data_IF_696472113685
#
_entry.id   IF_696472113685
#
_cell.length_a   1.000
_cell.length_b   1.000
_cell.length_c   1.000
_cell.angle_alpha   90.00
_cell.angle_beta   90.00
_cell.angle_gamma   90.00
#
_symmetry.space_group_name_H-M   'P 1'
#
loop_
_entity.id
_entity.type
_entity.pdbx_description
1 polymer ?
#
# COMPACT_ATOMS: atom_id res chain seq x y z
N UNK A 1 14.94 -12.62 15.33
CA UNK A 1 16.67 -12.55 14.03
C UNK A 1 16.57 -14.05 12.72
N UNK A 2 17.01 -13.67 11.76
CA UNK A 2 17.40 -14.41 10.65
C UNK A 2 18.82 -14.98 10.71
N UNK A 3 18.83 -16.30 10.52
CA UNK A 3 20.44 -17.01 10.55
C UNK A 3 21.66 -16.10 10.30
N UNK A 4 20.94 -15.02 8.98
CA UNK A 4 22.54 -14.27 8.43
C UNK A 4 22.87 -13.05 9.32
N UNK A 5 21.96 -12.67 10.24
CA UNK A 5 22.91 -11.84 11.19
C UNK A 5 22.91 -12.35 12.98
N UNK A 6 22.27 -13.42 12.85
CA UNK A 6 22.26 -14.14 14.17
C UNK A 6 23.65 -14.87 14.64
N UNK A 7 24.02 -14.73 15.99
CA UNK A 7 25.56 -14.85 16.26
C UNK A 7 25.84 -14.94 17.83
N UNK A 8 26.28 -15.36 18.70
CA UNK A 8 26.36 -15.51 20.04
C UNK A 8 27.27 -14.13 20.78
N UNK A 9 28.01 -13.61 19.93
CA UNK A 9 28.54 -11.94 19.99
C UNK A 9 27.71 -11.17 20.04
N UNK A 10 26.38 -11.04 18.90
CA UNK A 10 25.86 -9.81 18.60
C UNK A 10 24.89 -10.23 19.91
N UNK A 11 24.67 -11.76 20.18
CA UNK A 11 23.24 -11.42 21.08
C UNK A 11 23.91 -11.04 22.43
N UNK A 12 25.19 -11.08 23.12
CA UNK A 12 25.97 -11.21 24.35
C UNK A 12 25.78 -9.27 24.51
N UNK A 13 26.25 -9.04 22.94
CA UNK A 13 26.16 -6.78 22.94
C UNK A 13 24.83 -6.69 22.96
N UNK A 14 24.05 -7.50 22.48
CA UNK A 14 22.12 -6.56 22.27
C UNK A 14 22.41 -6.83 23.82
N UNK A 15 22.11 -8.13 24.76
CA UNK A 15 21.14 -8.38 26.05
C UNK A 15 22.69 -7.31 27.28
N UNK A 16 24.14 -7.12 26.58
CA UNK A 16 24.59 -5.92 27.61
C UNK A 16 24.27 -4.35 27.87
N UNK A 17 22.91 -4.23 26.07
CA UNK A 17 22.52 -3.06 25.75
C UNK A 17 20.64 -2.85 26.75
N UNK A 18 20.70 -4.27 27.18
CA UNK A 18 19.07 -5.08 27.63
C UNK A 18 18.33 -4.84 26.57
N UNK A 19 18.59 -5.65 25.63
CA UNK A 19 17.94 -5.79 24.44
C UNK A 19 18.03 -7.06 24.38
N UNK A 20 17.02 -7.59 24.41
CA UNK A 20 15.94 -9.30 24.62
C UNK A 20 16.25 -9.46 22.62
N UNK A 21 16.91 -10.79 22.13
CA UNK A 21 17.37 -11.56 21.11
C UNK A 21 16.89 -12.59 20.95
N UNK A 22 16.31 -13.19 19.97
CA UNK A 22 15.78 -14.20 19.44
C UNK A 22 15.50 -14.21 18.12
N UNK A 23 16.02 -15.34 17.90
CA UNK A 23 16.58 -15.71 16.47
C UNK A 23 16.77 -17.64 16.06
N UNK A 24 16.45 -17.82 14.55
CA UNK A 24 17.49 -18.92 13.92
C UNK A 24 19.06 -18.63 14.04
N UNK A 25 19.61 -19.48 14.03
CA UNK A 25 22.00 -19.29 14.29
C UNK A 25 21.75 -20.52 13.28
N UNK A 26 22.80 -20.35 12.60
CA UNK A 26 23.50 -21.15 11.79
C UNK A 26 24.76 -22.24 13.02
N UNK A 27 24.29 -23.58 13.23
CA UNK A 27 25.04 -24.25 13.84
C UNK A 27 26.42 -23.69 14.38
N UNK A 28 27.31 -23.34 12.94
CA UNK A 28 28.40 -23.90 12.57
C UNK A 28 29.24 -22.29 12.44
N UNK A 29 27.98 -21.32 13.40
CA UNK A 29 28.83 -19.86 13.68
C UNK A 29 29.36 -19.96 14.76
N UNK A 30 30.84 -19.04 15.26
CA UNK A 30 31.78 -19.21 16.20
C UNK A 30 31.13 -18.90 17.35
N UNK A 31 31.36 -19.64 18.38
CA UNK A 31 31.01 -19.61 19.55
C UNK A 31 29.72 -20.21 19.90
N UNK A 32 29.20 -21.12 19.11
CA UNK A 32 28.04 -21.98 18.75
C UNK A 32 28.30 -23.15 19.66
N UNK A 33 27.79 -23.80 20.39
CA UNK A 33 28.12 -25.18 21.26
C UNK A 33 28.69 -26.22 20.32
N UNK A 34 29.56 -26.80 19.81
CA UNK A 34 30.10 -27.59 19.15
C UNK A 34 28.80 -29.21 18.97
N UNK A 35 29.02 -29.06 20.18
CA UNK A 35 27.80 -30.49 20.79
C UNK A 35 26.38 -30.55 19.93
N UNK A 36 26.28 -29.10 19.70
CA UNK A 36 24.79 -28.95 19.37
C UNK A 36 24.74 -29.40 17.54
N UNK A 37 26.24 -29.18 17.06
CA UNK A 37 26.58 -29.56 15.42
C UNK A 37 25.52 -31.18 14.87
N UNK A 38 25.21 -31.19 14.01
CA UNK A 38 24.11 -32.17 13.02
C UNK A 38 25.28 -33.17 12.95
N UNK A 39 26.54 -33.63 13.10
CA UNK A 39 27.89 -34.38 13.38
C UNK A 39 27.91 -35.32 14.66
N UNK A 40 27.14 -34.43 15.63
CA UNK A 40 27.81 -35.15 17.00
C UNK A 40 25.95 -35.63 17.77
N UNK A 41 24.95 -34.66 17.70
CA UNK A 41 23.97 -34.51 17.63
C UNK A 41 22.57 -35.08 16.60
N UNK A 42 22.37 -36.29 16.46
CA UNK A 42 21.10 -36.65 15.22
C UNK A 42 20.65 -36.88 16.24
N UNK A 43 19.55 -35.67 16.00
CA UNK A 43 17.80 -35.59 16.10
C UNK A 43 17.26 -35.60 14.87
N UNK A 44 16.28 -36.37 14.87
CA UNK A 44 14.74 -37.36 14.16
C UNK A 44 13.82 -36.16 14.31
N UNK A 45 12.51 -36.27 13.42
CA UNK A 45 11.21 -35.37 13.55
C UNK A 45 10.66 -36.23 15.08
N UNK A 46 10.27 -34.90 15.96
CA UNK A 46 9.65 -35.39 17.02
C UNK A 46 10.36 -36.09 18.40
N UNK A 47 11.51 -35.56 18.17
CA UNK A 47 12.47 -35.84 19.10
C UNK A 47 12.62 -34.87 20.32
N UNK A 48 12.94 -34.78 21.79
CA UNK A 48 12.78 -33.83 22.49
C UNK A 48 13.72 -32.71 22.04
N UNK A 49 13.92 -31.44 22.50
CA UNK A 49 14.62 -30.15 22.13
C UNK A 49 15.96 -30.67 22.68
N UNK A 50 16.98 -30.05 22.29
CA UNK A 50 18.17 -30.14 22.79
C UNK A 50 18.77 -28.52 23.63
N UNK A 51 18.37 -28.30 24.60
CA UNK A 51 19.20 -27.33 25.13
C UNK A 51 20.73 -27.02 25.62
N UNK A 52 21.33 -25.61 25.65
CA UNK A 52 22.49 -25.41 26.02
C UNK A 52 22.58 -23.92 26.14
N UNK A 53 22.64 -23.89 27.39
CA UNK A 53 23.03 -22.48 28.15
C UNK A 53 24.57 -21.72 28.51
N UNK A 54 24.37 -21.00 28.65
CA UNK A 54 25.70 -20.02 29.07
C UNK A 54 25.78 -18.82 29.43
N UNK A 55 25.11 -18.85 30.80
CA UNK A 55 24.73 -17.31 31.19
C UNK A 55 23.40 -17.47 30.99
N UNK A 56 22.35 -15.83 30.29
CA UNK A 56 20.89 -16.53 30.13
C UNK A 56 20.95 -16.35 28.76
N UNK A 57 22.21 -16.81 28.05
CA UNK A 57 21.91 -17.21 26.39
C UNK A 57 21.34 -18.55 26.40
N UNK A 58 20.65 -19.10 25.73
CA UNK A 58 19.71 -20.58 25.50
C UNK A 58 20.05 -20.12 23.90
N UNK A 59 21.54 -22.04 23.75
CA UNK A 59 20.92 -22.40 22.82
C UNK A 59 20.56 -23.38 22.50
N UNK A 60 19.19 -23.50 21.16
CA UNK A 60 18.20 -24.74 21.40
C UNK A 60 18.77 -25.68 19.78
N UNK A 61 19.10 -26.90 19.76
CA UNK A 61 18.66 -27.42 18.47
C UNK A 61 17.22 -28.74 18.80
N UNK A 62 16.41 -28.66 17.44
CA UNK A 62 14.97 -29.10 17.33
C UNK A 62 15.23 -29.39 15.91
N UNK A 63 14.10 -30.62 15.62
CA UNK A 63 13.95 -30.86 14.56
C UNK A 63 12.34 -31.41 14.15
N UNK A 64 12.37 -30.53 13.78
CA UNK A 64 10.63 -30.04 12.87
C UNK A 64 10.51 -30.85 11.33
N UNK A 65 10.20 -30.32 10.83
CA UNK A 65 10.60 -30.55 9.36
C UNK A 65 11.90 -30.50 8.55
N UNK A 66 12.79 -29.47 9.08
CA UNK A 66 14.02 -29.70 9.19
C UNK A 66 14.73 -29.23 10.49
N UNK A 67 15.76 -29.86 10.60
CA UNK A 67 16.98 -29.71 11.80
C UNK A 67 16.98 -27.74 12.05
N UNK A 68 16.70 -26.86 13.10
CA UNK A 68 16.72 -25.76 13.54
C UNK A 68 17.73 -25.57 14.78
N UNK A 69 18.48 -24.57 14.61
CA UNK A 69 19.21 -23.90 15.52
C UNK A 69 18.81 -23.07 16.27
N UNK A 70 18.07 -22.45 17.61
CA UNK A 70 17.74 -21.10 17.63
C UNK A 70 18.95 -21.07 18.43
N UNK A 71 18.87 -19.46 18.63
CA UNK A 71 19.74 -19.05 19.79
C UNK A 71 18.66 -17.79 20.59
N UNK A 72 18.60 -17.22 21.68
CA UNK A 72 17.49 -16.62 22.31
C UNK A 72 18.50 -16.13 23.71
N UNK A 73 18.07 -15.12 24.31
CA UNK A 73 18.55 -14.28 25.82
C UNK A 73 17.24 -13.75 26.02
N UNK A 74 15.92 -14.42 25.88
CA UNK A 74 14.66 -13.94 26.63
C UNK A 74 13.96 -15.05 26.89
N UNK A 75 14.87 -16.47 26.42
CA UNK A 75 13.80 -17.07 26.07
C UNK A 75 14.78 -18.68 27.20
N UNK A 76 13.86 -19.24 28.01
CA UNK A 76 14.60 -20.48 28.68
C UNK A 76 14.49 -21.67 27.99
N UNK A 77 14.74 -22.98 28.93
CA UNK A 77 14.41 -24.35 27.88
C UNK A 77 12.76 -24.74 28.12
N UNK A 78 12.15 -23.65 28.61
CA UNK A 78 10.66 -24.39 28.58
C UNK A 78 10.42 -25.30 27.10
N UNK A 79 9.34 -25.60 26.71
CA UNK A 79 8.75 -26.18 25.96
C UNK A 79 7.09 -25.63 25.87
N UNK A 80 6.35 -26.26 25.15
CA UNK A 80 4.80 -26.09 24.61
C UNK A 80 4.52 -27.09 23.79
N UNK A 81 3.11 -28.13 24.11
CA UNK A 81 2.64 -29.21 23.20
C UNK A 81 2.58 -28.66 22.18
N UNK A 82 3.28 -29.49 20.82
CA UNK A 82 2.83 -29.45 19.88
C UNK A 82 1.65 -30.73 18.83
N UNK A 83 0.75 -31.21 18.61
CA UNK A 83 0.38 -31.90 17.98
C UNK A 83 0.91 -31.83 16.71
N UNK A 84 1.70 -32.90 16.37
CA UNK A 84 2.15 -33.33 14.92
C UNK A 84 0.86 -34.85 14.54
N UNK A 85 0.55 -35.13 12.93
CA UNK A 85 0.59 -36.31 12.13
C UNK A 85 1.60 -37.36 12.72
N UNK A 86 0.54 -38.19 12.79
CA UNK A 86 1.69 -39.81 13.03
C UNK A 86 0.61 -40.61 12.45
N UNK A 87 1.20 -41.24 11.78
CA UNK A 87 0.53 -42.53 10.90
C UNK A 87 0.80 -43.98 12.17
N UNK A 88 1.79 -43.59 12.85
CA UNK A 88 1.97 -44.71 13.84
C UNK A 88 1.09 -44.61 14.93
N UNK A 89 0.15 -43.54 15.61
CA UNK A 89 -0.42 -43.57 16.63
C UNK A 89 -2.29 -43.56 15.91
N UNK A 90 -3.07 -44.32 17.52
CA UNK A 90 -4.09 -45.08 16.97
C UNK A 90 -4.99 -43.69 16.67
N UNK A 91 -4.81 -42.22 16.90
CA UNK A 91 -5.71 -41.14 16.85
C UNK A 91 -5.21 -40.56 15.77
N UNK A 92 -4.33 -40.97 14.89
CA UNK A 92 -3.41 -40.50 13.94
C UNK A 92 -2.52 -39.28 13.72
N UNK A 93 -2.29 -38.63 15.20
CA UNK A 93 -1.44 -37.40 15.81
C UNK A 93 -0.93 -38.21 16.96
N UNK A 94 0.03 -37.15 17.17
CA UNK A 94 0.93 -37.28 18.58
C UNK A 94 1.21 -36.39 19.17
N UNK A 95 1.41 -35.81 20.47
CA UNK A 95 1.97 -34.54 20.88
C UNK A 95 4.08 -34.80 20.76
N UNK A 96 4.38 -33.45 20.52
CA UNK A 96 6.19 -33.27 20.01
C UNK A 96 5.97 -32.27 21.38
N UNK A 97 7.40 -32.13 22.04
CA UNK A 97 7.58 -30.85 23.06
C UNK A 97 7.93 -29.95 21.42
N UNK A 98 7.63 -28.63 21.87
CA UNK A 98 8.32 -27.68 20.82
C UNK A 98 8.55 -26.66 21.88
N UNK A 99 9.80 -26.00 21.82
CA UNK A 99 10.84 -25.06 22.42
C UNK A 99 9.89 -23.53 22.16
N UNK A 100 9.53 -23.25 23.38
CA UNK A 100 9.14 -21.69 23.50
C UNK A 100 9.51 -20.60 22.48
N UNK A 101 10.76 -20.45 22.51
CA UNK A 101 11.86 -19.83 21.41
C UNK A 101 11.15 -20.05 19.89
N UNK A 102 11.24 -21.25 19.51
CA UNK A 102 10.50 -21.51 18.44
C UNK A 102 9.13 -21.05 18.36
N UNK A 103 8.89 -20.94 19.16
CA UNK A 103 7.24 -20.45 18.93
C UNK A 103 6.68 -18.99 18.89
N UNK A 104 8.02 -18.32 19.81
CA UNK A 104 7.59 -16.96 19.99
C UNK A 104 8.54 -16.62 18.66
N UNK A 105 9.62 -16.79 18.08
CA UNK A 105 9.86 -16.43 17.10
C UNK A 105 8.85 -17.03 15.74
N UNK A 106 8.23 -17.80 15.43
CA UNK A 106 7.42 -18.03 14.59
C UNK A 106 5.99 -16.85 14.51
N UNK A 107 5.68 -16.23 15.79
CA UNK A 107 4.69 -15.21 15.85
C UNK A 107 5.27 -14.42 15.19
N UNK A 108 6.61 -13.92 15.74
CA UNK A 108 6.97 -12.64 15.43
C UNK A 108 7.83 -12.25 14.16
N UNK A 109 8.50 -13.46 13.21
CA UNK A 109 9.07 -13.39 12.36
C UNK A 109 9.09 -12.71 11.04
N UNK A 110 7.82 -13.15 10.79
CA UNK A 110 6.17 -12.77 9.61
C UNK A 110 6.77 -11.03 9.89
N UNK A 111 6.50 -9.81 10.31
CA UNK A 111 6.82 -8.86 10.50
C UNK A 111 7.28 -8.39 9.28
N UNK A 112 8.59 -8.58 8.54
CA UNK A 112 9.06 -7.74 7.34
C UNK A 112 8.28 -8.47 6.32
N UNK A 113 7.74 -10.16 6.51
CA UNK A 113 7.19 -9.92 4.89
C UNK A 113 5.85 -9.52 4.55
N UNK A 114 5.22 -9.10 6.06
CA UNK A 114 3.90 -8.40 6.07
C UNK A 114 3.96 -7.36 5.29
N UNK A 115 5.07 -6.51 5.53
CA UNK A 115 5.17 -5.15 5.28
C UNK A 115 5.84 -5.06 3.57
N UNK A 116 6.70 -5.81 3.47
CA UNK A 116 6.87 -6.30 2.00
C UNK A 116 6.12 -6.57 1.28
N UNK A 117 4.88 -7.71 2.05
CA UNK A 117 3.52 -7.87 0.55
C UNK A 117 2.66 -6.71 0.87
N UNK A 118 2.58 -6.22 1.94
CA UNK A 118 1.84 -4.27 1.39
C UNK A 118 2.33 -3.61 0.82
N UNK A 119 3.99 -3.45 0.77
CA UNK A 119 4.26 -3.03 -0.65
C UNK A 119 3.90 -3.42 -1.70
N UNK A 120 4.22 -4.71 -1.96
CA UNK A 120 3.91 -5.48 -3.15
C UNK A 120 2.64 -5.12 -4.08
N UNK A 121 1.65 -5.02 -3.24
CA UNK A 121 0.31 -4.68 -3.59
C UNK A 121 0.59 -3.64 -4.48
N UNK A 122 1.17 -2.45 -4.32
CA UNK A 122 1.23 -1.06 -5.22
C UNK A 122 2.28 -0.71 -5.68
N UNK A 123 3.08 -1.52 -6.81
CA UNK A 123 4.12 -1.34 -7.25
C UNK A 123 4.46 -0.35 -8.40
N UNK A 124 5.68 0.76 -8.15
CA UNK A 124 5.37 1.61 -8.89
C UNK A 124 5.73 1.16 -10.00
N UNK A 125 5.06 1.75 -11.51
CA UNK A 125 5.18 0.89 -12.79
C UNK A 125 6.18 1.74 -13.59
N UNK A 126 6.49 2.64 -13.30
CA UNK A 126 7.37 3.27 -14.17
C UNK A 126 8.89 2.88 -14.30
N UNK A 127 9.66 2.39 -15.48
CA UNK A 127 11.05 2.28 -15.81
C UNK A 127 11.59 3.18 -15.61
N UNK A 128 12.72 3.29 -14.98
CA UNK A 128 13.71 4.79 -15.22
C UNK A 128 15.08 4.11 -14.43
N UNK A 129 15.76 4.58 -15.49
CA UNK A 129 17.37 4.19 -15.39
C UNK A 129 18.11 5.14 -14.61
N UNK A 130 17.26 5.86 -13.73
CA UNK A 130 17.74 6.66 -12.52
C UNK A 130 17.40 5.91 -11.27
N UNK A 131 18.54 5.02 -10.67
CA UNK A 131 18.91 4.43 -9.22
C UNK A 131 17.69 4.43 -8.23
N UNK A 132 17.97 6.34 -8.41
CA UNK A 132 17.98 7.09 -7.12
C UNK A 132 15.91 7.03 -7.14
N UNK A 133 15.54 7.00 -8.48
CA UNK A 133 14.07 7.77 -8.38
C UNK A 133 13.35 5.89 -7.54
N UNK A 134 14.15 4.74 -7.71
CA UNK A 134 13.84 3.26 -7.22
C UNK A 134 13.66 3.25 -5.16
N UNK A 135 14.58 4.56 -4.51
CA UNK A 135 14.22 4.62 -3.54
C UNK A 135 13.81 5.92 -2.69
N UNK A 136 13.70 6.92 -3.85
CA UNK A 136 12.24 7.82 -3.35
C UNK A 136 10.90 7.15 -3.35
N UNK A 137 10.49 6.24 -4.25
CA UNK A 137 9.28 5.40 -4.22
C UNK A 137 9.36 4.18 -3.34
N UNK A 138 10.43 3.58 -2.90
CA UNK A 138 10.36 2.49 -2.09
C UNK A 138 10.42 3.83 -0.56
N UNK A 139 10.57 4.66 -0.71
CA UNK A 139 10.31 5.85 0.94
C UNK A 139 9.11 6.07 0.60
N UNK A 140 8.35 6.82 -0.36
CA UNK A 140 7.63 7.35 -0.25
C UNK A 140 6.22 5.95 0.34
N UNK A 141 6.30 5.15 -0.78
CA UNK A 141 5.60 3.46 -0.17
C UNK A 141 5.68 3.05 0.93
N UNK A 142 7.19 2.94 1.18
CA UNK A 142 7.21 2.88 3.21
C UNK A 142 6.10 3.92 3.72
N UNK A 143 6.25 5.15 3.89
CA UNK A 143 5.14 6.13 4.49
C UNK A 143 4.27 5.88 4.40
N UNK A 144 3.27 5.25 3.46
CA UNK A 144 2.63 5.30 2.86
C UNK A 144 1.44 3.98 4.08
N UNK A 145 1.82 3.14 3.91
CA UNK A 145 2.32 1.58 4.58
C UNK A 145 2.41 1.96 5.89
N UNK A 146 3.42 2.98 6.77
CA UNK A 146 3.53 3.44 7.91
C UNK A 146 2.45 4.32 8.57
N UNK A 147 1.75 5.23 7.45
CA UNK A 147 0.70 5.90 7.70
C UNK A 147 -0.32 5.12 8.04
N UNK A 148 -0.98 3.77 7.18
CA UNK A 148 -2.15 3.14 7.40
C UNK A 148 -1.74 2.33 8.56
N UNK A 149 -1.11 2.04 9.16
CA UNK A 149 -0.80 1.40 10.45
C UNK A 149 -1.16 1.86 11.44
N UNK A 150 -0.74 3.59 11.40
CA UNK A 150 -0.98 4.52 11.83
C UNK A 150 -2.49 4.66 12.44
N UNK A 151 -2.74 4.85 10.95
CA UNK A 151 -4.56 5.05 10.82
C UNK A 151 -5.45 3.76 11.34
N UNK A 152 -4.96 2.85 11.29
CA UNK A 152 -5.71 1.53 11.72
C UNK A 152 -5.48 1.15 13.00
N UNK A 153 -4.68 1.66 14.17
CA UNK A 153 -4.10 1.65 15.20
C UNK A 153 -4.68 2.73 15.81
N UNK A 154 -5.36 4.09 15.52
CA UNK A 154 -5.74 5.60 16.05
C UNK A 154 -8.02 5.31 15.62
N UNK A 155 -7.93 4.47 14.92
CA UNK A 155 -9.17 4.04 14.16
C UNK A 155 -9.72 2.88 14.22
N UNK A 156 -10.30 2.30 14.99
CA UNK A 156 -10.71 1.33 15.44
C UNK A 156 -12.26 0.53 15.02
N UNK A 157 -12.97 1.96 14.40
CA UNK A 157 -14.22 1.48 14.19
C UNK A 157 -14.92 1.53 12.55
N UNK A 158 -14.25 2.80 11.99
CA UNK A 158 -14.22 2.89 10.85
C UNK A 158 -12.64 2.37 9.71
N UNK A 159 -12.39 1.29 9.68
CA UNK A 159 -11.31 1.01 9.38
C UNK A 159 -11.54 0.61 7.85
N UNK A 160 -10.86 1.78 6.77
CA UNK A 160 -10.78 1.47 5.44
C UNK A 160 -9.69 0.55 5.33
N UNK A 161 -10.29 0.01 4.10
CA UNK A 161 -9.21 -1.07 2.91
C UNK A 161 -8.02 -0.32 2.42
N UNK A 162 -6.86 -0.62 2.10
CA UNK A 162 -5.29 0.40 1.83
C UNK A 162 -5.77 0.67 0.71
N UNK A 163 -6.83 0.44 -0.17
CA UNK A 163 -6.62 1.17 -1.22
C UNK A 163 -7.75 2.11 -1.16
N UNK A 164 -8.55 2.11 -0.67
CA UNK A 164 -9.66 3.56 -0.22
C UNK A 164 -8.52 4.41 0.65
N UNK A 165 -7.78 3.90 1.79
CA UNK A 165 -7.40 4.91 2.52
C UNK A 165 -6.38 5.57 1.52
N UNK A 166 -5.94 4.80 0.25
CA UNK A 166 -4.43 5.30 -0.48
C UNK A 166 -5.27 6.30 -1.52
N UNK A 167 -6.57 6.15 -2.13
CA UNK A 167 -7.29 7.51 -2.57
C UNK A 167 -7.95 8.42 -1.62
N UNK A 168 -8.01 8.40 -1.06
CA UNK A 168 -8.18 9.45 0.35
C UNK A 168 -7.17 10.27 0.35
N UNK A 169 -5.89 9.92 0.35
CA UNK A 169 -4.81 10.37 0.71
C UNK A 169 -4.54 11.52 -0.63
N UNK A 170 -4.61 10.49 -1.73
CA UNK A 170 -4.59 11.23 -3.35
C UNK A 170 -5.17 12.59 -3.53
N UNK A 171 -6.85 12.19 -3.36
CA UNK A 171 -7.71 13.14 -3.35
C UNK A 171 -7.32 14.49 -1.92
N UNK A 172 -7.40 14.30 -0.69
CA UNK A 172 -6.87 15.03 -0.03
C UNK A 172 -5.71 16.20 -0.48
N UNK A 173 -4.72 15.39 -1.23
CA UNK A 173 -3.50 16.33 -1.68
C UNK A 173 -4.12 16.84 -3.15
N UNK A 174 -4.51 16.71 -3.72
CA UNK A 174 -5.46 16.90 -5.19
C UNK A 174 -6.13 18.40 -4.61
N UNK A 175 -6.96 18.16 -3.56
CA UNK A 175 -7.99 19.07 -3.09
C UNK A 175 -7.07 20.52 -2.94
N UNK A 176 -6.34 20.51 -2.68
CA UNK A 176 -5.54 21.95 -2.33
C UNK A 176 -4.62 22.30 -3.43
N UNK A 177 -4.64 21.19 -4.55
CA UNK A 177 -3.76 21.39 -5.61
C UNK A 177 -4.66 22.18 -7.36
N UNK A 178 -5.17 23.27 -6.55
CA UNK A 178 -5.41 24.39 -7.43
C UNK A 178 -3.99 24.82 -8.72
N UNK A 179 -4.22 24.10 -9.96
CA UNK A 179 -3.56 24.23 -10.91
C UNK A 179 -3.41 25.75 -11.61
N UNK A 180 -3.21 26.75 -10.84
CA UNK A 180 -3.38 28.02 -11.58
C UNK A 180 -2.61 28.68 -13.15
N UNK A 181 -2.08 27.00 -13.11
CA UNK A 181 -1.23 27.02 -15.13
C UNK A 181 -2.27 27.43 -15.61
N UNK A 182 -2.63 28.50 -16.28
CA UNK A 182 -2.76 28.83 -17.78
C UNK A 182 -2.13 27.80 -18.84
N UNK A 183 -2.95 27.36 -19.47
CA UNK A 183 -2.47 26.09 -20.51
C UNK A 183 -1.79 27.08 -21.10
N UNK A 184 -0.51 27.17 -21.56
CA UNK A 184 0.56 27.79 -22.25
C UNK A 184 0.57 26.42 -23.30
N UNK A 185 0.24 26.65 -24.39
CA UNK A 185 0.18 25.92 -25.89
C UNK A 185 -0.63 26.36 -26.75
N UNK A 186 -0.07 25.79 -28.00
CA UNK A 186 -1.10 26.03 -28.89
C UNK A 186 -2.68 25.64 -28.96
N UNK A 187 -3.50 26.43 -29.19
CA UNK A 187 -5.04 25.58 -29.26
C UNK A 187 -4.88 23.97 -30.03
N UNK A 188 -5.36 23.58 -29.01
CA UNK A 188 -5.76 21.94 -30.04
C UNK A 188 -6.45 21.93 -30.95
N UNK A 189 -6.27 21.92 -31.87
CA UNK A 189 -7.08 21.89 -33.31
C UNK A 189 -7.81 20.42 -33.55
N UNK A 190 -8.49 20.20 -32.61
CA UNK A 190 -9.41 19.15 -32.29
C UNK A 190 -10.77 19.33 -32.67
N UNK A 191 -10.90 18.21 -34.02
CA UNK A 191 -12.31 18.67 -34.79
C UNK A 191 -13.65 18.47 -33.92
N UNK A 192 -13.62 18.47 -32.62
CA UNK A 192 -15.33 18.33 -31.97
C UNK A 192 -14.83 20.00 -31.04
N UNK A 193 -16.17 20.96 -31.14
CA UNK A 193 -15.48 22.31 -30.87
C UNK A 193 -16.12 22.01 -29.34
N UNK A 194 -15.42 22.66 -28.45
CA UNK A 194 -15.59 22.51 -26.74
C UNK A 194 -17.38 22.61 -26.35
N UNK A 195 -18.16 23.42 -27.64
CA UNK A 195 -19.46 23.39 -27.25
C UNK A 195 -20.26 22.33 -27.58
N UNK A 196 -19.93 21.12 -28.16
CA UNK A 196 -20.53 19.72 -28.47
C UNK A 196 -19.87 19.03 -27.49
N UNK A 197 -18.58 19.08 -26.30
CA UNK A 197 -18.62 18.26 -25.51
C UNK A 197 -19.08 19.16 -24.02
N UNK A 198 -19.28 17.97 -22.68
CA UNK A 198 -19.47 17.89 -21.22
C UNK A 198 -21.16 18.90 -21.47
N UNK A 199 -21.05 18.94 -20.02
CA UNK A 199 -22.60 19.15 -19.97
C UNK A 199 -22.96 20.71 -19.62
N UNK A 200 -23.54 21.41 -20.99
CA UNK A 200 -24.01 22.92 -20.78
C UNK A 200 -25.46 23.16 -20.42
N UNK A 201 -25.39 23.94 -19.57
CA UNK A 201 -26.86 24.33 -18.79
C UNK A 201 -27.54 26.02 -19.40
N UNK A 202 -28.42 26.09 -19.41
CA UNK A 202 -29.11 27.39 -19.74
C UNK A 202 -29.00 28.18 -18.43
N UNK A 203 -28.14 29.36 -18.41
CA UNK A 203 -28.56 30.31 -17.36
C UNK A 203 -28.73 31.46 -18.17
N UNK A 204 -29.33 32.67 -16.53
CA UNK A 204 -29.67 34.32 -17.19
C UNK A 204 -27.84 34.54 -17.33
N UNK A 205 -28.10 35.98 -18.12
CA UNK A 205 -27.23 37.47 -17.58
C UNK A 205 -27.18 37.67 -16.35
N UNK A 206 -26.58 38.30 -15.46
CA UNK A 206 -26.58 38.89 -14.15
C UNK A 206 -27.62 40.12 -14.32
N UNK A 207 -26.98 41.11 -15.79
CA UNK A 207 -27.70 42.02 -15.78
C UNK A 207 -29.03 41.93 -16.63
N UNK A 208 -30.00 42.23 -15.69
CA UNK A 208 -31.71 41.72 -16.52
C UNK A 208 -31.99 42.61 -17.84
N UNK A 209 -31.56 43.70 -17.67
CA UNK A 209 -31.84 44.57 -19.14
C UNK A 209 -30.91 44.32 -19.88
N UNK A 210 -29.80 43.38 -19.82
CA UNK A 210 -28.68 42.97 -20.74
C UNK A 210 -29.75 42.06 -22.04
N UNK A 211 -30.13 42.34 -22.95
CA UNK A 211 -30.51 41.13 -23.81
C UNK A 211 -29.88 41.38 -25.50
N UNK A 212 -29.12 40.59 -25.39
CA UNK A 212 -28.16 40.70 -26.92
C UNK A 212 -28.95 39.60 -27.67
N UNK A 213 -28.36 39.36 -28.57
CA UNK A 213 -28.78 38.84 -30.11
C UNK A 213 -28.71 37.48 -29.75
N UNK A 214 -29.06 36.84 -30.58
CA UNK A 214 -29.08 35.03 -30.08
C UNK A 214 -28.03 34.61 -31.32
N UNK A 215 -27.34 34.14 -30.81
CA UNK A 215 -26.45 33.49 -31.80
C UNK A 215 -26.99 32.65 -33.35
N UNK A 216 -27.47 31.98 -32.86
CA UNK A 216 -28.24 31.16 -33.56
C UNK A 216 -29.43 30.99 -34.63
N UNK A 217 -29.80 31.88 -34.36
CA UNK A 217 -31.50 32.60 -34.86
C UNK A 217 -31.49 33.75 -35.31
N UNK A 218 -30.69 34.90 -34.51
CA UNK A 218 -30.75 36.26 -34.81
C UNK A 218 -29.20 36.79 -36.10
N UNK A 219 -30.29 37.19 -37.26
CA UNK A 219 -29.44 37.72 -38.50
C UNK A 219 -29.93 39.23 -38.97
N UNK A 220 -29.26 40.01 -38.38
CA UNK A 220 -29.49 41.41 -38.98
C UNK A 220 -29.11 41.44 -40.17
N UNK A 221 -28.82 40.81 -40.80
CA UNK A 221 -28.56 40.90 -42.61
C UNK A 221 -29.70 40.69 -42.92
N UNK A 222 -30.34 39.84 -42.94
CA UNK A 222 -31.98 39.35 -42.99
C UNK A 222 -33.19 39.70 -42.65
N UNK A 223 -32.80 41.10 -41.55
CA UNK A 223 -33.77 41.88 -40.54
C UNK A 223 -34.37 40.56 -39.52
N UNK A 224 -33.97 39.63 -39.49
CA UNK A 224 -34.36 38.77 -38.67
C UNK A 224 -33.21 38.90 -36.93
N UNK A 225 -34.08 39.98 -36.62
CA UNK A 225 -33.50 39.94 -34.84
C UNK A 225 -33.78 39.17 -33.90
N UNK A 226 -33.24 38.43 -32.82
CA UNK A 226 -33.72 37.71 -32.08
C UNK A 226 -33.27 38.21 -31.22
N UNK A 227 -33.38 38.51 -29.97
CA UNK A 227 -32.97 38.63 -28.82
C UNK A 227 -33.22 37.43 -27.30
N UNK A 228 -32.22 37.47 -26.44
CA UNK A 228 -32.39 36.57 -25.35
C UNK A 228 -31.76 37.11 -24.54
N UNK A 229 -32.41 36.95 -22.92
CA UNK A 229 -31.80 36.54 -21.90
C UNK A 229 -31.00 35.38 -21.25
N UNK A 230 -30.70 34.60 -22.10
CA UNK A 230 -30.53 33.27 -21.77
C UNK A 230 -29.15 33.47 -22.29
N UNK A 231 -27.78 32.40 -21.45
CA UNK A 231 -26.97 32.45 -22.26
C UNK A 231 -26.04 30.66 -21.71
N UNK A 232 -25.30 30.58 -22.22
CA UNK A 232 -24.53 29.09 -21.63
C UNK A 232 -23.27 29.48 -21.41
N UNK A 233 -23.06 29.62 -19.50
CA UNK A 233 -21.62 30.08 -19.19
C UNK A 233 -20.49 29.49 -19.50
N UNK A 234 -20.73 28.14 -19.68
CA UNK A 234 -19.52 27.74 -20.19
C UNK A 234 -18.62 28.62 -21.44
N UNK A 235 -19.54 28.69 -22.58
CA UNK A 235 -18.79 28.95 -23.75
C UNK A 235 -19.40 30.60 -24.13
N UNK A 236 -20.08 30.99 -23.11
CA UNK A 236 -20.43 32.77 -23.38
C UNK A 236 -21.00 32.97 -24.42
N UNK A 237 -21.92 32.70 -24.52
CA UNK A 237 -22.59 32.71 -25.63
C UNK A 237 -23.86 33.18 -25.40
N UNK A 238 -25.12 33.76 -25.94
CA UNK A 238 -26.17 34.56 -26.04
C UNK A 238 -27.14 33.14 -26.44
N UNK A 239 -28.11 32.37 -26.30
CA UNK A 239 -28.60 31.55 -26.95
C UNK A 239 -30.07 31.51 -26.55
N UNK A 240 -31.29 31.40 -27.45
CA UNK A 240 -32.68 31.02 -26.73
C UNK A 240 -32.77 29.63 -26.33
N UNK A 241 -33.16 29.05 -24.90
CA UNK A 241 -33.66 28.21 -23.97
C UNK A 241 -33.87 26.95 -25.38
N UNK A 242 -34.79 27.35 -26.14
CA UNK A 242 -35.36 25.97 -27.12
C UNK A 242 -35.58 26.71 -28.24
N UNK A 243 -35.12 26.28 -29.94
CA UNK A 243 -34.34 25.03 -30.07
C UNK A 243 -32.60 25.56 -29.78
N UNK A 244 -32.21 26.67 -29.78
CA UNK A 244 -31.31 27.24 -30.07
C UNK A 244 -30.45 26.90 -29.26
N UNK A 245 -30.20 26.68 -28.20
CA UNK A 245 -29.30 26.09 -26.88
C UNK A 245 -28.89 24.47 -26.96
N UNK A 246 -29.91 23.72 -27.47
CA UNK A 246 -29.59 22.39 -27.86
C UNK A 246 -29.08 22.05 -29.49
N UNK A 247 -29.63 23.00 -30.02
CA UNK A 247 -28.71 22.77 -32.16
C UNK A 247 -26.95 23.68 -31.61
N UNK A 248 -27.17 24.78 -30.88
CA UNK A 248 -25.49 24.91 -30.80
C UNK A 248 -24.56 24.02 -29.91
N UNK A 249 -25.58 23.15 -29.42
CA UNK A 249 -24.51 22.06 -28.53
C UNK A 249 -24.44 20.83 -28.77
N UNK A 250 -25.35 20.47 -30.01
CA UNK A 250 -25.45 19.53 -30.44
C UNK A 250 -24.89 19.18 -32.40
N UNK A 251 -25.13 20.35 -33.05
CA UNK A 251 -24.96 20.25 -34.84
C UNK A 251 -23.90 20.77 -35.09
N UNK A 252 -23.36 20.73 -36.02
CA UNK A 252 -21.58 21.08 -36.60
C UNK A 252 -22.04 22.54 -36.89
N UNK A 253 -23.22 22.42 -37.97
CA UNK A 253 -23.76 23.69 -38.81
C UNK A 253 -25.04 23.96 -37.73
N UNK A 254 -24.67 25.15 -37.36
CA UNK A 254 -25.82 25.62 -36.09
C UNK A 254 -26.87 26.52 -36.30
N UNK A 255 -26.26 27.99 -37.47
CA UNK A 255 -27.08 29.35 -37.59
C UNK A 255 -28.05 28.32 -38.80
N UNK A 256 -28.97 29.12 -38.20
CA UNK A 256 -30.37 29.35 -39.00
C UNK A 256 -30.35 30.48 -40.31
#
# INVERSE_FOLDING_TARGET
MDNFYSSPILYAKLESKKIGACGTVRGNRRGMPKELLQQNIKLKKGDDPVFMQSGNMVACAWHDTKRLTMLSTIDTNLTVDKEIRSKDHASGHRTVEKPVAVARYNHSMAGVDRFDQMLGTYQYPHKSVKWYHTLYHRARETALVNAYIVYRKADKQNILDPQRFRQHIINGLLEHWHSNRKRKGRPSIAPLPLRMTGQHFPDKFENKKYKPDCEVCSDRKRGNRRQTSFCCKQCNVPLCISPCFERYHTLKQYKM
#
